data_IF_951111040889
#
_entry.id   IF_951111040889
#
_cell.length_a   1.000
_cell.length_b   1.000
_cell.length_c   1.000
_cell.angle_alpha   90.00
_cell.angle_beta   90.00
_cell.angle_gamma   90.00
#
_symmetry.space_group_name_H-M   'P 1'
#
loop_
_entity.id
_entity.type
_entity.pdbx_description
1 polymer ?
#
# COMPACT_ATOMS: atom_id res chain seq x y z
N UNK A 1 -5.32 -8.16 -8.75
CA UNK A 1 -4.12 -7.11 -7.84
C UNK A 1 -5.47 -6.44 -7.14
N UNK A 2 -4.63 -5.51 -5.53
CA UNK A 2 -5.37 -4.53 -4.60
C UNK A 2 -4.63 -3.24 -4.98
N UNK A 3 -4.94 -2.57 -4.92
CA UNK A 3 -4.52 -0.67 -4.98
C UNK A 3 -4.84 -0.39 -3.47
N UNK A 4 -4.18 0.53 -2.97
CA UNK A 4 -4.84 1.48 -1.67
C UNK A 4 -6.26 2.46 -2.15
N UNK A 5 -6.28 2.41 -3.48
CA UNK A 5 -7.47 3.82 -3.64
C UNK A 5 -8.68 3.09 -3.80
N UNK A 6 -9.01 3.82 -2.70
CA UNK A 6 -10.55 2.61 -2.35
C UNK A 6 -11.68 3.66 -2.85
N UNK A 7 -12.40 3.30 -4.00
CA UNK A 7 -13.55 4.05 -4.52
C UNK A 7 -14.41 4.84 -3.54
N UNK A 8 -14.66 6.30 -3.65
CA UNK A 8 -15.44 6.94 -3.09
C UNK A 8 -16.59 7.43 -3.36
N UNK A 9 -17.48 5.63 -2.97
CA UNK A 9 -19.18 5.71 -3.33
C UNK A 9 -19.57 5.41 -2.52
N UNK A 10 -20.62 5.63 -1.94
CA UNK A 10 -21.47 5.34 -0.81
C UNK A 10 -22.35 4.04 -1.33
N UNK A 11 -22.47 2.60 -0.14
CA UNK A 11 -22.98 1.77 -0.80
C UNK A 11 -21.98 0.38 -1.13
N UNK A 12 -21.05 0.81 -1.46
CA UNK A 12 -19.71 -0.04 -1.81
C UNK A 12 -19.18 -0.48 -0.65
N UNK A 13 -19.42 -1.89 0.24
CA UNK A 13 -19.11 -1.98 1.14
C UNK A 13 -17.82 -1.88 2.09
N UNK A 14 -16.49 -1.85 0.86
CA UNK A 14 -15.24 -1.76 1.24
C UNK A 14 -15.54 -0.02 1.47
N UNK A 15 -16.15 0.78 1.09
CA UNK A 15 -15.73 2.44 1.46
C UNK A 15 -16.74 2.16 2.46
N UNK A 16 -17.84 1.70 3.10
CA UNK A 16 -18.92 1.89 3.75
C UNK A 16 -18.03 1.26 5.46
N UNK A 17 -17.64 0.54 5.29
CA UNK A 17 -17.09 -0.48 6.16
C UNK A 17 -15.10 0.29 6.63
N UNK A 18 -14.86 1.05 5.87
CA UNK A 18 -13.81 1.66 5.76
C UNK A 18 -13.95 3.50 6.98
N UNK A 19 -15.67 3.89 6.47
CA UNK A 19 -15.82 4.93 7.07
C UNK A 19 -15.99 4.67 8.34
N UNK A 20 -16.98 3.54 8.58
CA UNK A 20 -17.54 3.13 9.99
C UNK A 20 -16.40 3.05 11.07
N UNK A 21 -15.04 2.22 10.26
CA UNK A 21 -13.82 2.13 11.33
C UNK A 21 -13.17 3.70 11.14
N UNK A 22 -13.69 4.74 10.33
CA UNK A 22 -12.31 5.44 10.83
C UNK A 22 -11.11 5.66 10.23
N UNK A 23 -10.94 4.64 9.20
CA UNK A 23 -9.56 4.05 8.27
C UNK A 23 -9.32 4.89 7.60
N UNK A 24 -9.26 6.39 6.76
CA UNK A 24 -9.32 7.06 5.72
C UNK A 24 -7.70 7.86 6.61
N UNK A 25 -6.91 8.65 5.76
CA UNK A 25 -6.19 9.40 5.31
C UNK A 25 -6.58 11.00 5.29
N UNK A 26 -6.23 11.86 6.24
CA UNK A 26 -7.35 13.12 5.98
C UNK A 26 -6.48 14.19 5.87
N UNK A 27 -7.17 14.92 5.07
CA UNK A 27 -6.53 16.19 4.46
C UNK A 27 -6.53 17.16 5.07
N UNK A 28 -6.04 18.37 5.45
CA UNK A 28 -5.95 19.59 6.58
C UNK A 28 -7.06 20.02 7.49
N UNK A 29 -8.07 19.85 6.36
CA UNK A 29 -9.25 20.23 7.42
C UNK A 29 -10.22 18.95 8.10
N UNK A 30 -8.97 17.82 8.12
CA UNK A 30 -10.11 17.02 9.11
C UNK A 30 -10.92 15.77 8.51
N UNK A 31 -10.89 15.93 6.92
CA UNK A 31 -11.99 15.41 6.48
C UNK A 31 -11.14 14.21 5.60
N UNK A 32 -11.33 13.06 5.29
CA UNK A 32 -10.84 11.81 4.14
C UNK A 32 -10.53 12.16 3.06
N UNK A 33 -9.04 12.18 2.99
CA UNK A 33 -8.57 12.88 1.66
C UNK A 33 -9.26 11.77 0.40
N UNK A 34 -9.51 12.55 -0.11
CA UNK A 34 -10.45 12.14 -1.62
C UNK A 34 -9.08 12.46 -2.73
N UNK A 35 -8.89 11.77 -3.62
CA UNK A 35 -7.42 11.69 -4.84
C UNK A 35 -7.66 11.26 -5.82
N UNK A 36 -8.15 11.13 -7.01
CA UNK A 36 -8.08 10.89 -8.48
C UNK A 36 -7.07 9.18 -8.60
N UNK A 37 -7.64 8.35 -9.01
CA UNK A 37 -7.02 7.19 -9.75
C UNK A 37 -7.78 6.82 -10.93
N UNK A 38 -7.39 5.21 -10.31
CA UNK A 38 -8.12 3.96 -11.79
C UNK A 38 -10.03 4.09 -11.68
N UNK A 39 -10.31 4.05 -10.64
CA UNK A 39 -11.92 3.79 -10.11
C UNK A 39 -12.29 5.57 -10.33
N UNK A 40 -11.84 7.00 -10.92
CA UNK A 40 -11.97 8.36 -10.01
C UNK A 40 -11.72 8.42 -8.78
N UNK A 41 -12.48 9.32 -8.17
CA UNK A 41 -12.35 9.69 -7.03
C UNK A 41 -12.44 9.03 -6.03
N UNK A 42 -10.89 8.43 -4.80
CA UNK A 42 -10.63 7.38 -4.04
C UNK A 42 -10.24 8.23 -2.61
N UNK A 43 -10.64 7.30 -1.87
CA UNK A 43 -10.16 7.64 -0.40
C UNK A 43 -9.11 6.58 -0.09
N UNK A 44 -8.38 6.96 1.09
CA UNK A 44 -7.23 6.00 0.92
C UNK A 44 -7.21 5.70 2.26
N UNK A 45 -6.84 4.64 2.71
CA UNK A 45 -6.68 4.24 4.18
C UNK A 45 -5.06 4.22 4.51
N UNK A 46 -5.28 4.85 5.53
CA UNK A 46 -4.39 5.29 6.55
C UNK A 46 -3.45 3.92 7.26
N UNK A 47 -2.56 3.43 6.72
CA UNK A 47 -1.80 1.95 7.25
C UNK A 47 -0.88 2.29 8.33
N UNK A 48 -1.12 3.34 8.52
CA UNK A 48 0.35 4.09 10.05
C UNK A 48 -0.64 3.93 11.07
N UNK A 49 -2.16 3.53 10.89
CA UNK A 49 -2.94 3.61 12.60
C UNK A 49 -3.15 1.23 12.35
N UNK A 50 -2.87 0.84 13.54
CA UNK A 50 -2.84 -0.62 13.62
C UNK A 50 -4.67 -0.86 13.00
N UNK A 51 -5.39 -0.21 13.53
CA UNK A 51 -6.92 -0.54 13.39
C UNK A 51 -7.02 -0.59 12.17
N UNK A 52 -6.50 0.00 10.91
CA UNK A 52 -6.59 0.09 9.81
C UNK A 52 -5.67 -1.62 8.72
N UNK A 53 -5.06 -1.23 9.67
CA UNK A 53 -4.16 -2.72 8.96
C UNK A 53 -4.94 -4.24 9.46
N UNK A 54 -5.47 -3.88 10.52
CA UNK A 54 -6.37 -4.62 11.22
C UNK A 54 -7.86 -5.21 10.03
N UNK A 55 -8.15 -4.07 9.70
CA UNK A 55 -9.55 -3.81 8.83
C UNK A 55 -9.10 -4.41 7.80
N UNK A 56 -7.51 -4.23 6.92
CA UNK A 56 -7.54 -4.01 5.50
C UNK A 56 -6.94 -6.10 5.69
N UNK A 57 -6.26 -6.13 6.63
CA UNK A 57 -6.38 -7.78 6.89
C UNK A 57 -6.95 -8.54 6.92
N UNK A 58 -8.36 -8.03 7.02
CA UNK A 58 -10.09 -8.89 7.08
C UNK A 58 -10.36 -9.19 5.95
N UNK A 59 -10.15 -7.86 5.20
CA UNK A 59 -10.61 -7.72 4.02
C UNK A 59 -9.79 -8.65 2.95
N UNK A 60 -8.43 -8.67 2.93
CA UNK A 60 -7.66 -9.74 2.33
C UNK A 60 -7.92 -11.30 2.57
N UNK A 61 -7.96 -11.41 4.26
CA UNK A 61 -8.14 -12.64 4.30
C UNK A 61 -9.85 -13.33 3.63
N UNK A 62 -10.72 -12.42 3.59
CA UNK A 62 -12.21 -13.14 2.70
C UNK A 62 -11.90 -12.83 0.99
N UNK A 63 -11.05 -11.74 0.64
CA UNK A 63 -10.79 -11.66 -0.52
C UNK A 63 -10.02 -13.46 -0.76
N UNK A 64 -8.76 -13.79 -0.12
CA UNK A 64 -8.47 -15.11 -0.20
C UNK A 64 -9.21 -16.58 -0.58
N UNK A 65 -10.09 -16.37 0.64
CA UNK A 65 -10.90 -17.18 0.36
C UNK A 65 -12.11 -17.41 -0.73
N UNK A 66 -11.74 -16.28 -1.75
CA UNK A 66 -12.28 -17.26 -2.86
C UNK A 66 -11.72 -17.54 -3.83
N UNK A 67 -10.28 -18.19 -3.83
CA UNK A 67 -9.63 -18.95 -4.30
C UNK A 67 -8.31 -17.88 -5.08
N UNK A 68 -7.81 -16.99 -4.38
CA UNK A 68 -6.85 -16.67 -4.89
C UNK A 68 -5.53 -17.43 -4.25
N UNK A 69 -4.59 -17.23 -4.85
CA UNK A 69 -3.57 -17.75 -4.38
C UNK A 69 -2.15 -16.86 -4.29
N UNK A 70 -2.61 -15.32 -4.87
CA UNK A 70 -1.60 -14.43 -5.06
C UNK A 70 -1.81 -12.89 -4.98
N UNK A 71 -1.13 -12.05 -3.99
CA UNK A 71 -1.28 -10.42 -4.22
C UNK A 71 -0.66 -9.63 -4.66
N UNK A 72 -1.51 -9.13 -6.02
CA UNK A 72 -0.19 -7.68 -5.97
C UNK A 72 -0.67 -6.27 -5.62
N UNK A 73 0.07 -5.86 -4.77
CA UNK A 73 -0.42 -4.05 -4.68
C UNK A 73 0.40 -3.79 -5.42
N UNK A 74 -0.14 -2.81 -5.99
CA UNK A 74 0.13 -1.38 -6.84
C UNK A 74 -0.20 -0.21 -6.71
N UNK A 75 0.56 0.60 -7.14
CA UNK A 75 0.01 1.77 -6.75
C UNK A 75 0.21 2.27 -5.18
N UNK A 76 0.94 2.12 -5.06
CA UNK A 76 1.21 2.22 -3.06
C UNK A 76 1.92 2.80 -2.26
N UNK A 77 2.58 3.61 -3.68
CA UNK A 77 3.47 5.11 -3.00
C UNK A 77 2.95 6.09 -1.97
N UNK A 78 1.64 6.14 -1.93
CA UNK A 78 0.41 6.00 -2.58
C UNK A 78 0.54 7.00 -4.05
N UNK A 79 -0.12 6.42 -5.44
CA UNK A 79 0.07 7.24 -6.36
C UNK A 79 -1.76 8.20 -6.93
N UNK A 80 -1.67 8.83 -6.77
CA UNK A 80 -2.46 10.09 -7.28
C UNK A 80 -2.51 10.94 -8.45
N UNK A 81 -3.53 10.79 -9.79
CA UNK A 81 -2.62 11.36 -10.72
C UNK A 81 -2.98 12.53 -11.02
N UNK A 82 -4.44 13.33 -10.41
CA UNK A 82 -4.10 14.75 -10.57
C UNK A 82 -2.97 15.62 -9.52
N UNK A 83 -2.18 14.69 -9.11
CA UNK A 83 -1.10 15.65 -8.18
C UNK A 83 -0.05 16.14 -9.08
N UNK A 84 0.50 17.43 -8.67
CA UNK A 84 2.07 17.57 -9.10
C UNK A 84 2.73 16.47 -9.26
N UNK A 85 2.92 16.10 -8.04
CA UNK A 85 3.87 14.81 -7.61
C UNK A 85 3.59 13.51 -7.72
N UNK A 86 2.59 13.35 -8.57
CA UNK A 86 1.66 11.94 -8.76
C UNK A 86 2.00 11.09 -7.65
N UNK A 87 1.90 11.79 -6.39
CA UNK A 87 1.68 11.20 -4.96
C UNK A 87 0.49 11.98 -4.09
N UNK A 88 0.69 11.42 -3.42
CA UNK A 88 -0.71 12.65 -2.15
C UNK A 88 0.02 13.63 -1.18
N UNK A 89 -0.67 14.63 -1.20
CA UNK A 89 0.28 15.98 -0.75
C UNK A 89 0.28 15.87 0.48
N UNK A 90 2.04 16.07 0.73
CA UNK A 90 2.84 16.02 2.02
C UNK A 90 2.07 16.58 3.56
N UNK A 91 1.13 17.64 3.48
CA UNK A 91 0.15 18.10 4.46
C UNK A 91 -0.76 17.10 5.04
N UNK A 92 -1.39 15.97 4.09
CA UNK A 92 -2.19 15.12 4.42
C UNK A 92 -1.74 14.65 5.69
N UNK A 93 -2.46 14.03 7.07
CA UNK A 93 -2.23 13.80 7.93
C UNK A 93 -2.80 12.53 8.37
N UNK A 94 -2.19 11.83 8.65
CA UNK A 94 -1.80 10.45 9.57
C UNK A 94 -2.04 10.42 10.73
N UNK A 95 -2.82 9.50 11.70
CA UNK A 95 -2.87 9.54 12.70
C UNK A 95 -2.46 8.13 13.14
N UNK A 96 -1.03 8.50 13.11
CA UNK A 96 -0.05 6.85 13.24
C UNK A 96 -0.01 6.52 15.04
N UNK A 97 0.17 4.81 14.70
CA UNK A 97 0.40 4.46 16.32
C UNK A 97 1.14 5.20 16.56
N UNK A 98 1.49 5.21 18.10
CA UNK A 98 2.63 6.65 18.58
C UNK A 98 3.68 5.44 18.51
N UNK A 99 4.06 4.08 18.70
CA UNK A 99 5.25 3.55 17.76
C UNK A 99 6.04 3.95 16.43
N UNK A 100 4.99 4.05 15.47
CA UNK A 100 5.21 4.40 14.24
C UNK A 100 5.64 6.34 14.20
N UNK A 101 5.42 7.03 15.56
CA UNK A 101 5.35 8.35 15.45
C UNK A 101 4.37 9.40 15.44
N UNK A 102 3.12 8.85 16.04
CA UNK A 102 2.20 9.53 16.21
C UNK A 102 1.21 10.06 15.09
N UNK A 103 -0.19 11.38 15.67
CA UNK A 103 0.11 11.84 14.63
C UNK A 103 0.54 12.97 13.60
N UNK A 104 1.06 12.61 12.63
CA UNK A 104 2.02 13.17 11.49
C UNK A 104 1.58 13.55 9.95
N UNK A 105 2.25 14.10 9.76
CA UNK A 105 2.01 14.71 7.94
C UNK A 105 2.42 13.51 7.22
N UNK A 106 1.97 13.64 6.20
CA UNK A 106 1.94 12.38 4.98
C UNK A 106 3.84 12.39 4.79
N UNK A 107 4.43 13.17 4.89
CA UNK A 107 5.90 13.51 4.40
C UNK A 107 6.46 12.88 5.32
N UNK A 108 6.10 12.32 6.37
CA UNK A 108 6.77 11.56 7.67
C UNK A 108 6.51 10.37 7.29
N UNK A 109 5.80 9.96 6.82
CA UNK A 109 5.20 8.39 6.69
C UNK A 109 5.33 8.18 4.82
N UNK A 110 5.56 9.04 3.96
CA UNK A 110 5.46 8.94 2.86
C UNK A 110 6.23 7.73 2.47
N UNK A 111 7.19 6.96 2.53
CA UNK A 111 8.24 6.16 2.71
C UNK A 111 7.60 4.80 2.85
N UNK A 112 7.03 4.85 3.98
CA UNK A 112 6.66 3.45 5.30
C UNK A 112 5.26 3.37 4.61
N UNK A 113 4.07 4.02 3.74
CA UNK A 113 2.91 3.84 3.83
C UNK A 113 3.26 2.18 2.87
N UNK A 114 3.58 2.19 1.63
CA UNK A 114 3.63 0.78 1.20
C UNK A 114 4.23 0.17 1.65
N UNK A 115 5.22 -0.05 2.31
CA UNK A 115 5.43 -1.64 3.22
C UNK A 115 4.03 -1.81 4.47
N UNK A 116 3.78 -0.49 4.90
CA UNK A 116 3.01 -1.21 6.03
C UNK A 116 1.49 -1.53 5.21
N UNK A 117 1.05 -1.27 3.89
CA UNK A 117 0.15 -1.68 3.28
C UNK A 117 0.00 -3.27 2.46
N UNK A 118 1.40 -3.60 2.37
CA UNK A 118 2.42 -4.62 2.00
C UNK A 118 2.23 -5.78 3.05
N UNK A 119 2.87 -5.34 3.93
CA UNK A 119 2.51 -6.21 5.49
C UNK A 119 1.17 -6.57 5.72
N UNK A 120 0.16 -5.77 6.07
CA UNK A 120 -1.02 -5.71 6.31
C UNK A 120 -2.00 -6.61 4.87
N UNK A 121 -1.46 -6.75 3.91
CA UNK A 121 -2.03 -7.35 2.78
C UNK A 121 -1.09 -8.91 3.41
N UNK A 122 0.30 -9.15 3.71
CA UNK A 122 0.91 -10.09 3.72
C UNK A 122 0.21 -11.31 4.90
N UNK A 123 0.22 -10.36 6.30
CA UNK A 123 -0.74 -10.88 7.62
C UNK A 123 -2.38 -11.06 7.20
N UNK A 124 -3.06 -10.28 6.32
CA UNK A 124 -4.36 -11.15 5.80
C UNK A 124 -4.01 -12.36 5.07
N UNK A 125 -3.31 -12.61 3.94
CA UNK A 125 -3.18 -13.59 3.56
C UNK A 125 -2.60 -14.79 4.35
N UNK A 126 -1.58 -14.64 5.89
CA UNK A 126 -1.73 -15.88 6.35
C UNK A 126 -2.95 -16.10 7.52
N UNK A 127 -3.99 -15.04 7.74
CA UNK A 127 -5.13 -15.58 8.44
C UNK A 127 -6.04 -16.79 7.53
N UNK A 128 -5.91 -15.68 6.39
CA UNK A 128 -6.75 -17.15 5.12
C UNK A 128 -6.08 -18.41 5.49
N UNK A 129 -4.87 -18.34 5.33
CA UNK A 129 -4.20 -19.78 5.32
C UNK A 129 -3.06 -20.28 5.73
N UNK A 130 -2.98 -20.36 7.43
CA UNK A 130 -1.69 -20.03 8.39
C UNK A 130 -0.54 -21.29 7.78
N UNK A 131 -0.67 -22.79 7.02
CA UNK A 131 0.00 -23.50 6.71
C UNK A 131 0.74 -23.04 5.52
N UNK A 132 -0.16 -22.23 4.53
CA UNK A 132 0.05 -21.47 3.19
C UNK A 132 1.14 -20.12 3.09
N UNK A 133 2.07 -20.40 3.17
CA UNK A 133 3.19 -19.32 2.48
C UNK A 133 2.54 -18.03 1.83
N UNK A 134 2.49 -16.89 1.98
CA UNK A 134 1.45 -15.90 1.09
C UNK A 134 2.94 -15.69 -0.15
N UNK A 135 2.31 -15.09 -1.11
CA UNK A 135 2.94 -14.62 -2.11
C UNK A 135 2.34 -13.05 -2.19
N UNK A 136 2.77 -12.14 -1.74
CA UNK A 136 2.69 -10.80 -2.25
C UNK A 136 3.88 -10.05 -3.23
N UNK A 137 3.32 -9.18 -4.40
CA UNK A 137 4.37 -8.54 -4.92
C UNK A 137 3.85 -6.81 -4.80
N UNK A 138 4.78 -6.05 -4.60
CA UNK A 138 5.02 -5.05 -4.61
C UNK A 138 5.83 -3.95 -5.34
N UNK A 139 4.86 -2.92 -5.71
CA UNK A 139 5.77 -1.36 -6.43
C UNK A 139 6.65 -0.76 -5.59
N UNK A 140 6.08 0.06 -4.30
CA UNK A 140 6.59 0.38 -3.56
C UNK A 140 6.93 -0.58 -2.49
N UNK A 141 8.42 -0.15 -1.82
CA UNK A 141 8.96 -1.00 -0.78
C UNK A 141 10.07 -0.11 -0.21
N UNK A 142 10.07 0.16 1.32
CA UNK A 142 11.28 0.42 2.51
C UNK A 142 11.87 -1.02 2.61
N UNK A 143 12.79 -0.29 3.81
CA UNK A 143 13.43 -0.93 4.25
C UNK A 143 12.38 -2.29 5.33
N UNK A 144 12.94 -3.30 5.47
CA UNK A 144 12.15 -4.61 5.35
C UNK A 144 11.19 -5.69 4.60
N UNK A 145 10.73 -4.81 3.31
CA UNK A 145 9.72 -5.12 2.58
C UNK A 145 9.97 -6.53 2.26
N UNK A 146 11.27 -6.92 2.36
CA UNK A 146 11.99 -8.29 1.96
C UNK A 146 11.19 -9.43 2.41
N UNK A 147 10.43 -9.15 3.90
CA UNK A 147 9.89 -9.53 4.56
C UNK A 147 8.69 -9.75 4.50
N UNK A 148 8.08 -9.17 3.65
CA UNK A 148 6.44 -9.36 3.40
C UNK A 148 6.14 -9.77 2.13
N UNK A 149 6.90 -9.10 0.58
CA UNK A 149 6.82 -9.31 -0.48
C UNK A 149 8.56 -9.30 -1.52
N UNK A 150 8.02 -9.83 -2.64
CA UNK A 150 8.93 -9.69 -4.14
C UNK A 150 8.25 -8.52 -4.24
N UNK A 151 9.29 -7.58 -5.09
CA UNK A 151 8.81 -6.26 -5.59
C UNK A 151 9.89 -6.33 -6.77
N UNK A 152 9.04 -5.44 -8.30
CA UNK A 152 9.99 -5.28 -9.28
C UNK A 152 10.15 -3.82 -9.70
N UNK A 153 10.70 -3.19 -11.16
CA UNK A 153 10.70 -2.14 -10.94
C UNK A 153 10.37 -1.15 -11.51
N UNK A 154 8.61 -1.46 -11.27
CA UNK A 154 7.45 -0.24 -12.02
C UNK A 154 7.67 -0.84 -13.89
N UNK A 155 6.70 -0.10 -14.10
CA UNK A 155 6.61 0.35 -15.74
C UNK A 155 7.72 0.36 -16.53
N UNK A 156 8.45 -0.47 -17.30
CA UNK A 156 9.64 -0.44 -17.87
C UNK A 156 8.76 -0.24 -19.42
N UNK A 157 9.98 -0.04 -20.08
CA UNK A 157 9.55 -0.34 -22.02
C UNK A 157 10.61 -0.95 -22.25
N UNK A 158 9.60 -1.64 -23.82
CA UNK A 158 10.26 -2.66 -24.36
C UNK A 158 11.17 -2.57 -25.28
N UNK A 159 12.52 -1.74 -24.61
CA UNK A 159 13.44 -1.26 -25.59
C UNK A 159 14.94 -2.62 -24.43
N UNK A 160 15.72 -2.47 -25.74
CA UNK A 160 17.16 -3.10 -25.00
C UNK A 160 17.85 -2.18 -23.84
N UNK A 161 17.86 -1.14 -23.84
CA UNK A 161 18.25 -0.34 -22.54
C UNK A 161 17.33 -0.45 -21.30
N UNK A 162 16.20 -0.86 -21.43
CA UNK A 162 15.94 -1.23 -20.09
C UNK A 162 16.05 -2.97 -19.83
N UNK A 163 16.55 -3.38 -20.89
CA UNK A 163 16.63 -4.50 -20.38
C UNK A 163 18.00 -4.84 -19.59
N UNK A 164 19.17 -4.25 -20.71
CA UNK A 164 20.12 -3.81 -19.80
C UNK A 164 20.13 -3.23 -18.60
N UNK A 165 19.27 -2.19 -18.55
CA UNK A 165 19.48 -1.82 -17.10
C UNK A 165 18.78 -2.45 -15.92
N UNK A 166 17.48 -3.83 -16.15
CA UNK A 166 17.21 -4.42 -14.98
C UNK A 166 18.34 -5.04 -14.44
N UNK A 167 19.69 -5.61 -14.71
CA UNK A 167 20.27 -5.89 -14.35
C UNK A 167 21.40 -5.47 -13.15
N UNK A 168 21.54 -4.16 -13.39
CA UNK A 168 22.33 -3.17 -12.26
C UNK A 168 21.07 -2.99 -11.18
N UNK A 169 19.36 -2.51 -11.54
CA UNK A 169 18.71 -2.85 -10.54
C UNK A 169 18.42 -3.53 -9.81
N UNK A 170 18.37 -4.81 -10.44
CA UNK A 170 17.87 -6.17 -9.72
C UNK A 170 18.87 -6.13 -8.62
N UNK A 171 20.66 -6.23 -9.01
CA UNK A 171 21.71 -6.19 -7.78
C UNK A 171 22.25 -5.60 -7.05
N UNK A 172 21.41 -4.36 -6.83
CA UNK A 172 21.41 -3.22 -6.00
C UNK A 172 20.11 -3.48 -5.22
N UNK A 173 18.89 -4.13 -5.47
CA UNK A 173 17.82 -4.19 -4.71
C UNK A 173 18.30 -5.67 -3.39
N UNK A 174 19.34 -6.63 -4.21
CA UNK A 174 19.68 -7.64 -3.23
C UNK A 174 20.63 -7.26 -2.88
N UNK A 175 22.13 -6.20 -3.18
CA UNK A 175 23.29 -5.67 -2.03
C UNK A 175 22.72 -5.00 -1.23
N UNK A 176 21.92 -4.17 -0.88
CA UNK A 176 21.15 -3.62 0.23
C UNK A 176 20.09 -4.33 1.30
N UNK A 177 19.98 -5.66 0.76
CA UNK A 177 19.51 -6.88 1.73
C UNK A 177 20.26 -7.71 2.59
N UNK A 178 21.75 -8.00 1.94
CA UNK A 178 22.79 -8.76 2.57
C UNK A 178 23.85 -8.07 3.53
N UNK A 179 23.78 -6.93 3.95
CA UNK A 179 24.31 -5.69 4.58
C UNK A 179 23.97 -5.57 6.45
N UNK A 180 23.17 -6.42 6.80
CA UNK A 180 22.48 -6.35 8.31
C UNK A 180 22.42 -7.74 8.68
#
# INVERSE_FOLDING_TARGET
MLDPGIKHEEGYFVYDSGSKEDVWIQNVDGKPFVGDVWPGPCVFPDFTQQKTRSWWAKLVKDFISNGVDGIWNDMNEPAVFKSVTKTMPESNIHRGDAELGGLQNHSHYHNVYGVLMTRSTYEGMKLAAKEKRPFVLTRAGFIGSQKFAATWTGDNLSRWEHLHMSLSMVLQLVSKLVLH
#
